data_IF_350850102251
#
_entry.id   IF_350850102251
#
_cell.length_a   1.000
_cell.length_b   1.000
_cell.length_c   1.000
_cell.angle_alpha   90.00
_cell.angle_beta   90.00
_cell.angle_gamma   90.00
#
_symmetry.space_group_name_H-M   'P 1'
#
loop_
_entity.id
_entity.type
_entity.pdbx_description
1 polymer ?
#
# COMPACT_ATOMS: atom_id res chain seq x y z
N UNK A 1 -16.35 51.92 -15.27
CA UNK A 1 -16.86 52.41 -16.64
C UNK A 1 -16.39 51.57 -17.61
N UNK A 2 -17.52 51.21 -18.36
CA UNK A 2 -16.98 50.25 -19.70
C UNK A 2 -16.29 50.37 -20.54
N UNK A 3 -15.25 49.77 -21.18
CA UNK A 3 -14.81 49.35 -22.33
C UNK A 3 -14.47 48.08 -22.83
N UNK A 4 -15.34 47.71 -23.65
CA UNK A 4 -14.85 46.57 -24.80
C UNK A 4 -14.25 46.82 -25.99
N UNK A 5 -13.71 46.24 -26.61
CA UNK A 5 -13.54 44.77 -27.20
C UNK A 5 -11.82 44.33 -27.28
N UNK A 6 -11.51 43.32 -27.45
CA UNK A 6 -11.77 41.97 -28.74
C UNK A 6 -10.48 40.68 -28.67
N UNK A 7 -11.15 39.82 -29.40
CA UNK A 7 -10.72 38.48 -29.00
C UNK A 7 -9.64 37.73 -29.52
N UNK A 8 -9.40 36.67 -29.00
CA UNK A 8 -8.22 35.68 -29.48
C UNK A 8 -7.35 34.88 -28.89
N UNK A 9 -7.60 33.97 -27.83
CA UNK A 9 -6.86 32.52 -27.68
C UNK A 9 -5.53 33.16 -27.13
N UNK A 10 -5.87 32.55 -26.03
CA UNK A 10 -4.74 32.30 -24.57
C UNK A 10 -5.51 31.77 -22.99
N UNK A 11 -6.23 30.86 -23.28
CA UNK A 11 -6.07 30.82 -21.50
C UNK A 11 -5.28 29.65 -21.67
N UNK A 12 -3.93 30.05 -20.26
CA UNK A 12 -3.56 29.69 -20.10
C UNK A 12 -3.54 29.59 -18.64
N UNK A 13 -4.39 28.62 -17.66
CA UNK A 13 -5.01 28.73 -16.51
C UNK A 13 -3.39 29.31 -15.54
N UNK A 14 -3.37 30.53 -15.53
CA UNK A 14 -2.37 31.06 -14.50
C UNK A 14 -3.12 30.52 -13.21
N UNK A 15 -1.89 29.01 -12.49
CA UNK A 15 -2.25 28.42 -11.26
C UNK A 15 -2.10 29.15 -10.28
N UNK A 16 -2.58 29.33 -9.51
CA UNK A 16 -2.28 30.25 -8.11
C UNK A 16 -1.98 29.39 -6.87
N UNK A 17 -0.72 28.98 -6.66
CA UNK A 17 0.26 29.09 -5.43
C UNK A 17 -0.21 27.33 -4.93
N UNK A 18 0.81 26.97 -5.35
CA UNK A 18 0.89 25.30 -5.00
C UNK A 18 0.90 24.93 -3.23
N UNK A 19 1.50 25.54 -2.99
CA UNK A 19 2.05 26.34 -0.99
C UNK A 19 0.64 25.51 -0.29
N UNK A 20 -0.66 26.53 -0.55
CA UNK A 20 -1.42 26.62 0.23
C UNK A 20 -2.59 25.23 -0.16
N UNK A 21 -2.76 24.78 -1.46
CA UNK A 21 -3.40 23.20 -1.78
C UNK A 21 -2.11 21.86 -1.23
N UNK A 22 -1.25 22.29 -0.68
CA UNK A 22 -0.36 21.28 -0.42
C UNK A 22 -0.57 21.44 1.08
N UNK A 23 -0.94 22.01 1.78
CA UNK A 23 -1.42 22.32 3.49
C UNK A 23 -2.82 21.69 3.82
N UNK A 24 -3.29 21.19 2.51
CA UNK A 24 -5.36 21.32 2.63
C UNK A 24 -5.58 19.78 1.93
N UNK A 25 -4.68 19.63 0.72
CA UNK A 25 -4.92 18.37 0.15
C UNK A 25 -4.28 17.39 1.27
N UNK A 26 -2.80 17.85 1.97
CA UNK A 26 -2.70 16.69 2.97
C UNK A 26 -3.23 17.58 4.31
N UNK A 27 -3.48 18.85 4.48
CA UNK A 27 -4.72 19.20 5.75
C UNK A 27 -5.69 18.20 6.15
N UNK A 28 -6.62 17.55 5.02
CA UNK A 28 -7.90 16.87 5.42
C UNK A 28 -7.56 15.55 5.80
N UNK A 29 -7.22 15.02 4.99
CA UNK A 29 -6.63 13.36 5.46
C UNK A 29 -5.67 13.43 6.50
N UNK A 30 -4.28 14.60 6.69
CA UNK A 30 -3.03 14.28 8.07
C UNK A 30 -3.17 14.10 9.25
N UNK A 31 -5.08 14.27 9.94
CA UNK A 31 -5.29 14.12 10.64
C UNK A 31 -5.46 12.30 11.40
N UNK A 32 -5.16 11.89 10.41
CA UNK A 32 -5.23 10.06 10.20
C UNK A 32 -4.19 9.37 10.24
N UNK A 33 -3.20 10.27 10.48
CA UNK A 33 -1.89 8.56 10.40
C UNK A 33 -1.05 8.16 11.61
N UNK A 34 -1.54 8.92 12.62
CA UNK A 34 -1.53 8.69 14.15
C UNK A 34 -2.91 8.05 14.77
N UNK A 35 -4.42 8.36 14.07
CA UNK A 35 -5.33 7.91 14.51
C UNK A 35 -6.52 7.05 13.91
N UNK A 36 -5.95 6.38 12.36
CA UNK A 36 -6.18 5.50 11.80
C UNK A 36 -5.85 3.86 12.42
N UNK A 37 -4.33 4.05 12.44
CA UNK A 37 -3.94 2.66 13.34
C UNK A 37 -4.06 2.36 14.83
N UNK A 38 -4.91 2.11 15.77
CA UNK A 38 -5.30 2.52 16.68
C UNK A 38 -4.74 1.45 17.94
N UNK A 39 -4.37 0.32 17.15
CA UNK A 39 -3.51 -0.82 18.08
C UNK A 39 -2.36 -1.35 17.16
N UNK A 40 -1.47 -1.63 18.19
CA UNK A 40 -0.22 -2.52 17.71
C UNK A 40 -0.94 -3.86 18.28
N UNK A 41 -0.99 -4.77 17.46
CA UNK A 41 -1.54 -5.96 17.85
C UNK A 41 -0.16 -7.08 17.96
N UNK A 42 -0.23 -7.69 18.96
CA UNK A 42 0.58 -8.98 19.00
C UNK A 42 0.09 -10.47 19.05
N UNK A 43 0.31 -11.64 18.53
CA UNK A 43 -0.49 -12.81 19.12
C UNK A 43 0.70 -13.29 18.46
N UNK A 44 0.62 -14.73 19.98
CA UNK A 44 1.30 -15.96 20.03
C UNK A 44 0.68 -17.27 18.92
N UNK A 45 1.96 -17.44 17.90
CA UNK A 45 1.68 -18.01 16.68
C UNK A 45 1.84 -19.74 17.39
N UNK A 46 2.64 -20.29 18.26
CA UNK A 46 3.01 -21.70 18.38
C UNK A 46 1.89 -22.55 18.52
N UNK A 47 1.06 -22.51 18.19
CA UNK A 47 -0.44 -23.37 17.98
C UNK A 47 -1.00 -23.34 16.77
N UNK A 48 -0.43 -22.30 16.03
CA UNK A 48 -1.25 -21.97 14.51
C UNK A 48 -0.65 -22.44 13.43
N UNK A 49 -1.51 -23.84 12.95
CA UNK A 49 -1.27 -23.52 11.26
C UNK A 49 -1.19 -22.96 10.22
N UNK A 50 -0.32 -23.21 9.11
CA UNK A 50 -0.37 -21.90 8.18
C UNK A 50 -1.23 -22.14 7.43
N UNK A 51 -1.74 -20.26 7.40
CA UNK A 51 -2.67 -20.37 6.28
C UNK A 51 -4.27 -20.29 6.84
N UNK A 52 -4.13 -20.05 8.44
CA UNK A 52 -5.62 -19.88 9.25
C UNK A 52 -5.82 -18.60 8.84
N UNK A 53 -7.20 -18.64 8.34
CA UNK A 53 -7.77 -17.07 7.88
C UNK A 53 -8.65 -16.31 9.34
N UNK A 54 -8.08 -16.79 10.50
CA UNK A 54 -8.60 -15.90 11.54
C UNK A 54 -7.96 -17.05 13.00
N UNK A 55 -7.66 -15.89 13.78
CA UNK A 55 -6.37 -15.18 14.26
C UNK A 55 -5.18 -15.67 13.90
N UNK A 56 -4.52 -15.02 13.76
CA UNK A 56 -2.77 -15.15 13.43
C UNK A 56 -2.16 -15.96 14.94
N UNK A 57 -3.21 -16.27 16.21
CA UNK A 57 -2.36 -16.85 17.35
C UNK A 57 -3.25 -16.20 18.43
N UNK A 58 -2.69 -16.80 19.27
CA UNK A 58 -3.41 -16.46 21.02
C UNK A 58 -3.35 -14.70 20.96
N UNK A 59 -3.89 -13.66 21.50
CA UNK A 59 -3.86 -12.81 21.21
C UNK A 59 -3.16 -12.02 22.54
N UNK A 60 -2.26 -11.55 22.71
CA UNK A 60 -1.68 -10.35 23.63
C UNK A 60 -2.70 -9.36 23.88
N UNK A 61 -2.46 -8.80 25.25
CA UNK A 61 -3.00 -7.36 25.29
C UNK A 61 -2.38 -6.44 24.31
N UNK A 62 -3.27 -5.41 23.53
CA UNK A 62 -2.72 -4.57 22.62
C UNK A 62 -2.29 -3.22 23.18
N UNK A 63 -0.92 -2.71 22.58
CA UNK A 63 -0.58 -1.78 22.78
C UNK A 63 -1.60 -0.58 22.08
N UNK A 64 -2.05 0.45 22.86
CA UNK A 64 -2.58 1.86 22.72
C UNK A 64 -1.89 2.55 22.04
N UNK A 65 -2.10 3.12 20.94
CA UNK A 65 -1.30 4.06 20.30
C UNK A 65 -2.06 5.53 21.04
N UNK A 66 -2.77 5.55 21.47
CA UNK A 66 -2.98 6.92 21.99
C UNK A 66 -2.03 6.74 23.37
N UNK A 67 -1.57 6.04 23.91
CA UNK A 67 -0.55 6.08 25.36
C UNK A 67 0.52 6.10 24.82
N UNK A 68 0.92 6.29 23.51
CA UNK A 68 2.15 6.71 23.44
C UNK A 68 2.87 8.12 23.31
N UNK A 69 4.18 8.32 23.31
CA UNK A 69 4.45 9.17 23.78
C UNK A 69 5.22 9.59 22.20
N UNK A 70 5.34 11.06 21.31
CA UNK A 70 5.48 10.90 19.88
C UNK A 70 6.67 12.10 20.29
N UNK A 71 7.91 11.62 19.32
CA UNK A 71 9.02 12.59 19.21
C UNK A 71 8.60 13.76 18.38
N UNK A 72 9.47 15.12 18.74
CA UNK A 72 8.94 15.93 17.66
C UNK A 72 9.10 16.15 16.23
N UNK A 73 8.67 16.59 15.16
CA UNK A 73 8.36 15.96 13.69
C UNK A 73 9.47 16.90 13.43
N UNK A 74 9.76 18.48 14.09
CA UNK A 74 10.29 19.24 13.48
C UNK A 74 11.96 19.08 12.86
N UNK A 75 12.62 17.67 14.05
CA UNK A 75 13.81 17.10 13.45
C UNK A 75 13.63 16.27 12.09
N UNK A 76 12.68 15.65 11.90
CA UNK A 76 12.40 14.71 11.28
C UNK A 76 11.84 15.55 9.57
N UNK A 77 11.34 16.57 9.57
CA UNK A 77 10.56 17.26 8.44
C UNK A 77 11.68 17.04 7.23
N UNK A 78 11.99 16.34 6.35
CA UNK A 78 12.70 17.01 5.29
C UNK A 78 11.93 17.08 4.14
N UNK A 79 12.00 18.94 3.42
CA UNK A 79 11.36 19.37 2.78
C UNK A 79 11.61 18.44 1.20
N UNK A 80 12.55 18.28 1.12
CA UNK A 80 13.19 17.95 -0.07
C UNK A 80 12.98 16.96 -0.85
N UNK A 81 12.35 15.87 -0.11
CA UNK A 81 11.99 14.59 -0.16
C UNK A 81 10.53 14.89 0.31
N UNK A 82 9.97 15.58 0.71
CA UNK A 82 8.53 15.59 1.37
C UNK A 82 7.97 14.81 2.54
N UNK A 83 8.71 14.87 2.81
CA UNK A 83 8.54 13.53 3.93
C UNK A 83 8.93 13.84 6.00
N UNK A 84 8.14 13.02 6.52
CA UNK A 84 8.49 13.33 7.94
C UNK A 84 7.94 11.84 8.60
N UNK A 85 8.43 12.16 9.75
CA UNK A 85 8.99 10.71 10.60
C UNK A 85 8.17 10.92 11.91
N UNK A 86 6.85 10.30 12.06
CA UNK A 86 6.10 10.48 13.69
C UNK A 86 6.59 8.88 14.31
N UNK A 87 8.11 8.90 15.40
CA UNK A 87 8.42 8.07 15.83
C UNK A 87 8.07 8.18 17.27
N UNK A 88 7.13 7.08 18.04
CA UNK A 88 7.48 6.79 19.36
C UNK A 88 7.40 5.27 20.38
N UNK A 89 6.89 5.41 21.33
CA UNK A 89 6.98 4.24 22.07
C UNK A 89 6.13 4.72 23.46
N UNK A 90 5.54 3.69 24.63
CA UNK A 90 4.74 3.50 24.75
C UNK A 90 5.23 4.19 26.26
N UNK A 91 4.14 5.30 26.83
CA UNK A 91 4.48 6.24 28.02
C UNK A 91 4.22 5.13 29.41
N UNK A 92 3.43 4.11 29.42
CA UNK A 92 3.67 3.44 30.86
C UNK A 92 4.16 1.97 30.49
N UNK A 93 5.86 1.94 30.69
CA UNK A 93 6.08 0.86 30.37
C UNK A 93 6.26 -0.10 31.23
N UNK A 94 5.63 -1.00 31.75
CA UNK A 94 6.32 -1.71 33.08
C UNK A 94 7.09 -2.84 32.53
N UNK A 95 6.88 -3.29 31.05
CA UNK A 95 7.32 -4.61 30.48
C UNK A 95 8.93 -4.62 30.16
N UNK A 96 9.36 -3.06 30.22
CA UNK A 96 10.25 -2.79 29.23
C UNK A 96 10.61 -3.30 27.95
N UNK A 97 9.54 -3.77 26.91
CA UNK A 97 9.94 -4.13 25.69
C UNK A 97 10.20 -3.27 24.42
N UNK A 98 9.95 -1.54 25.04
CA UNK A 98 10.24 -0.65 23.98
C UNK A 98 11.31 0.24 24.37
N UNK A 99 12.05 -0.12 25.96
CA UNK A 99 12.83 0.29 26.47
C UNK A 99 14.36 0.96 25.06
N UNK A 100 14.43 -0.23 24.06
CA UNK A 100 15.50 0.35 23.01
C UNK A 100 14.60 0.21 21.64
N UNK A 101 13.02 0.12 21.77
CA UNK A 101 11.95 -0.45 20.45
C UNK A 101 11.53 1.41 20.64
N UNK A 102 11.04 1.41 18.73
CA UNK A 102 10.18 2.41 18.58
C UNK A 102 8.79 2.05 17.39
N UNK A 103 8.23 2.67 17.54
CA UNK A 103 7.14 2.69 16.42
C UNK A 103 7.32 3.78 15.69
N UNK A 104 7.49 3.86 14.16
CA UNK A 104 7.52 4.83 13.74
C UNK A 104 6.70 5.00 12.41
N UNK A 105 5.79 6.00 12.09
CA UNK A 105 4.71 6.62 11.02
C UNK A 105 5.73 7.68 10.16
N UNK A 106 6.19 6.68 8.73
CA UNK A 106 7.18 7.51 7.95
C UNK A 106 6.29 8.23 6.75
N UNK A 107 5.47 9.37 6.76
CA UNK A 107 5.03 9.82 5.78
C UNK A 107 5.65 10.58 4.43
N UNK A 108 5.27 10.26 3.11
CA UNK A 108 5.86 11.23 2.27
C UNK A 108 5.05 11.57 1.13
N UNK A 109 5.34 12.44 0.74
CA UNK A 109 4.12 13.42 -0.51
C UNK A 109 4.51 12.83 -1.79
N UNK A 110 4.11 12.94 -2.85
CA UNK A 110 4.70 13.25 -4.22
C UNK A 110 4.13 14.15 -5.09
N UNK A 111 5.02 14.80 -5.67
CA UNK A 111 5.05 15.93 -6.31
C UNK A 111 4.14 15.81 -8.18
N UNK A 112 4.79 14.16 -8.10
CA UNK A 112 4.41 13.66 -9.87
C UNK A 112 4.38 12.06 -9.62
N UNK A 113 4.56 11.24 -10.58
CA UNK A 113 3.83 9.75 -10.80
C UNK A 113 5.12 9.63 -10.81
N UNK A 114 5.31 8.13 -10.30
CA UNK A 114 6.16 7.34 -10.02
C UNK A 114 6.46 6.29 -9.41
N UNK A 115 8.10 5.62 -9.08
CA UNK A 115 8.05 4.81 -8.10
C UNK A 115 9.04 4.68 -7.04
N UNK A 116 8.70 4.62 -5.75
CA UNK A 116 10.15 4.82 -4.83
C UNK A 116 11.35 3.69 -5.13
N UNK A 117 12.49 4.06 -5.03
CA UNK A 117 13.67 2.64 -5.41
C UNK A 117 13.63 1.78 -4.52
N UNK A 118 13.03 2.15 -2.98
CA UNK A 118 12.95 0.69 -1.55
C UNK A 118 11.88 -0.05 -2.18
N UNK A 119 12.05 -1.21 -2.30
CA UNK A 119 10.43 -2.37 -1.98
C UNK A 119 9.84 -1.63 -0.92
N UNK A 120 8.18 -2.10 -0.99
CA UNK A 120 7.52 -2.99 -2.40
C UNK A 120 7.16 -1.51 -3.46
N UNK A 121 8.03 -0.58 -3.74
CA UNK A 121 7.98 0.22 -5.06
C UNK A 121 6.06 0.28 -5.52
N UNK A 122 5.61 0.61 -4.67
CA UNK A 122 4.05 0.97 -5.08
C UNK A 122 4.26 2.10 -5.69
N UNK A 123 3.77 2.02 -6.88
CA UNK A 123 3.28 3.30 -7.94
C UNK A 123 2.49 4.28 -7.48
N UNK A 124 2.72 5.76 -7.24
CA UNK A 124 2.49 6.74 -6.63
C UNK A 124 2.03 7.54 -7.60
N UNK A 125 1.52 8.73 -6.91
CA UNK A 125 0.56 10.14 -8.31
C UNK A 125 1.15 11.33 -7.58
N UNK A 126 0.65 12.67 -8.06
CA UNK A 126 0.49 13.48 -7.13
C UNK A 126 -0.89 14.09 -6.39
N UNK A 127 -1.54 12.74 -6.07
CA UNK A 127 -2.73 12.79 -5.56
C UNK A 127 -2.79 11.90 -4.44
N UNK A 128 -1.78 11.23 -4.06
CA UNK A 128 -1.44 9.98 -3.10
C UNK A 128 -0.20 10.44 -1.80
N UNK A 129 -0.11 9.89 -1.17
CA UNK A 129 0.77 10.07 -0.44
C UNK A 129 1.37 8.33 0.27
N UNK A 130 2.48 8.03 0.36
CA UNK A 130 2.46 7.00 1.23
C UNK A 130 3.46 7.16 2.42
N UNK A 131 2.31 5.85 3.46
CA UNK A 131 2.82 5.68 5.02
C UNK A 131 3.78 4.45 5.25
N UNK A 132 5.02 4.51 5.23
CA UNK A 132 5.46 3.27 5.79
C UNK A 132 5.39 3.41 7.62
N UNK A 133 5.10 2.12 7.71
CA UNK A 133 5.26 1.60 9.67
C UNK A 133 6.25 1.07 9.81
N UNK A 134 7.12 1.18 10.73
CA UNK A 134 8.69 0.52 11.33
C UNK A 134 8.25 -0.11 12.67
N UNK A 135 8.40 -0.88 12.98
CA UNK A 135 8.57 -1.79 14.48
C UNK A 135 10.03 -1.55 14.68
N UNK A 136 10.78 -1.45 15.01
CA UNK A 136 12.56 -1.51 15.39
C UNK A 136 12.70 -1.87 16.73
N UNK A 137 13.54 -2.76 17.52
CA UNK A 137 13.67 -2.94 18.26
C UNK A 137 12.90 -3.23 19.29
N UNK A 138 11.58 -3.34 19.38
CA UNK A 138 10.58 -3.54 20.53
C UNK A 138 10.81 -5.14 20.91
N UNK A 139 10.95 -6.06 21.87
CA UNK A 139 11.23 -7.09 22.14
C UNK A 139 9.53 -7.53 22.47
N UNK A 140 9.12 -8.97 21.50
CA UNK A 140 8.16 -9.26 21.88
C UNK A 140 8.19 -10.05 23.31
N UNK A 141 7.00 -10.11 23.52
CA UNK A 141 6.17 -10.92 24.30
C UNK A 141 6.14 -12.36 24.57
N UNK A 142 6.85 -13.49 23.54
CA UNK A 142 6.58 -14.44 23.38
C UNK A 142 7.93 -14.93 22.11
N UNK A 143 8.23 -16.01 22.12
CA UNK A 143 9.48 -16.93 21.08
C UNK A 143 8.84 -16.59 19.64
N UNK A 144 7.44 -16.61 19.58
CA UNK A 144 6.76 -16.69 18.08
C UNK A 144 5.52 -15.91 18.17
N UNK A 145 6.31 -14.35 18.15
CA UNK A 145 5.37 -13.42 18.13
C UNK A 145 4.86 -12.54 17.10
N UNK A 146 3.84 -12.53 16.70
CA UNK A 146 3.38 -12.14 14.89
C UNK A 146 2.83 -10.81 15.17
N UNK A 147 3.09 -9.59 14.82
CA UNK A 147 2.56 -8.53 14.93
C UNK A 147 1.76 -8.09 13.96
N UNK A 148 0.48 -6.89 14.21
CA UNK A 148 -0.27 -6.61 13.33
C UNK A 148 -1.01 -5.12 13.91
N UNK A 149 -1.40 -4.51 12.94
CA UNK A 149 -1.91 -2.89 13.25
C UNK A 149 -3.61 -3.39 13.24
N UNK A 150 -4.47 -2.64 14.12
CA UNK A 150 -5.59 -2.32 14.10
C UNK A 150 -5.48 -1.10 13.13
N UNK A 151 -6.42 -0.85 11.86
CA UNK A 151 -6.63 -0.22 11.08
C UNK A 151 -8.00 0.29 10.85
N UNK A 152 -8.12 1.85 11.36
CA UNK A 152 -9.97 2.14 11.50
C UNK A 152 -9.84 3.45 10.40
N UNK A 153 -11.24 3.00 9.49
CA UNK A 153 -11.50 4.43 8.51
C UNK A 153 -12.86 4.71 8.73
N UNK A 154 -12.95 6.16 8.58
CA UNK A 154 -14.49 6.81 8.37
C UNK A 154 -15.14 6.07 7.52
N UNK A 155 -16.88 5.28 8.43
CA UNK A 155 -17.26 4.66 7.12
C UNK A 155 -18.05 5.91 6.48
N UNK A 156 -18.91 5.56 5.24
CA UNK A 156 -19.63 6.50 4.14
C UNK A 156 -21.23 5.76 4.14
N UNK A 157 -21.35 5.20 5.01
CA UNK A 157 -22.76 4.45 5.07
C UNK A 157 -22.98 3.28 6.65
N UNK A 158 -23.67 2.17 6.30
CA UNK A 158 -24.03 1.44 7.32
C UNK A 158 -23.01 0.14 6.97
N UNK A 159 -23.00 0.22 5.65
CA UNK A 159 -21.85 -0.82 5.60
C UNK A 159 -20.37 -0.39 5.32
N UNK A 160 -19.15 -1.70 5.43
CA UNK A 160 -18.08 -1.15 5.30
C UNK A 160 -17.48 -0.99 3.91
N UNK A 161 -16.55 -0.93 3.33
CA UNK A 161 -16.33 -1.10 2.01
C UNK A 161 -15.46 -2.26 2.41
N UNK A 162 -15.42 -3.29 1.29
CA UNK A 162 -14.51 -4.54 1.18
C UNK A 162 -13.17 -4.13 0.48
N UNK A 163 -12.13 -4.88 0.49
CA UNK A 163 -10.82 -4.90 0.18
C UNK A 163 -11.04 -5.82 -1.02
N UNK A 164 -10.79 -4.68 -2.11
CA UNK A 164 -10.25 -5.76 -3.66
C UNK A 164 -8.96 -6.72 -3.73
N UNK A 165 -9.07 -7.12 -4.37
CA UNK A 165 -7.30 -7.82 -5.10
C UNK A 165 -7.26 -7.58 -6.07
N UNK A 166 -6.12 -6.39 -6.33
CA UNK A 166 -5.85 -6.61 -7.82
C UNK A 166 -4.96 -7.34 -8.54
N UNK A 167 -4.77 -8.49 -9.58
CA UNK A 167 -3.71 -9.35 -9.83
C UNK A 167 -3.22 -8.61 -10.70
N UNK A 168 -1.84 -8.47 -10.84
CA UNK A 168 -0.91 -8.56 -12.17
C UNK A 168 0.03 -9.57 -12.26
N UNK A 169 0.47 -9.68 -13.40
CA UNK A 169 1.31 -10.73 -13.74
C UNK A 169 2.64 -10.14 -14.15
N UNK A 170 2.43 -8.77 -13.81
CA UNK A 170 4.62 -8.05 -13.54
C UNK A 170 4.84 -8.01 -12.49
N UNK A 171 6.15 -8.54 -12.30
CA UNK A 171 6.52 -8.83 -10.81
C UNK A 171 8.26 -8.07 -10.33
N UNK A 172 8.28 -7.32 -11.56
CA UNK A 172 9.60 -6.70 -11.93
C UNK A 172 9.68 -5.72 -10.85
N UNK A 173 8.69 -5.02 -10.20
CA UNK A 173 8.50 -3.93 -9.12
C UNK A 173 8.51 -4.82 -8.00
N UNK A 174 8.23 -6.15 -7.84
CA UNK A 174 8.18 -6.65 -6.50
C UNK A 174 8.00 -8.05 -6.32
N UNK A 175 9.40 -8.61 -6.56
CA UNK A 175 9.43 -9.99 -6.74
C UNK A 175 8.73 -11.03 -6.23
N UNK A 176 8.20 -11.97 -7.02
CA UNK A 176 7.36 -13.00 -6.13
C UNK A 176 5.36 -12.21 -5.88
N UNK A 177 5.44 -11.14 -5.63
CA UNK A 177 4.05 -10.25 -5.21
C UNK A 177 3.65 -9.87 -6.58
N UNK A 178 2.42 -10.75 -7.19
CA UNK A 178 1.99 -10.40 -7.98
C UNK A 178 0.46 -10.09 -7.84
N UNK A 179 -0.20 -9.24 -6.62
CA UNK A 179 -1.11 -8.91 -5.94
C UNK A 179 -0.93 -7.11 -5.15
N UNK A 180 -2.34 -6.42 -5.49
CA UNK A 180 -2.00 -4.99 -4.60
C UNK A 180 -3.52 -5.07 -4.25
N UNK A 181 -3.68 -5.07 -3.24
CA UNK A 181 -5.11 -4.81 -2.22
C UNK A 181 -5.36 -3.40 -2.44
N UNK A 182 -6.23 -3.37 -2.81
CA UNK A 182 -6.88 -1.97 -2.86
C UNK A 182 -8.67 -1.57 -2.08
N UNK A 183 -8.49 -1.13 -1.10
CA UNK A 183 -9.62 0.16 -0.51
C UNK A 183 -10.00 0.67 -0.97
N UNK A 184 -11.53 1.02 -1.54
CA UNK A 184 -12.00 2.35 -2.07
C UNK A 184 -13.10 2.85 -0.79
N UNK A 185 -13.38 3.72 -1.01
CA UNK A 185 -14.30 4.60 0.25
C UNK A 185 -15.61 4.52 -0.39
N UNK A 186 -15.63 4.74 -1.83
CA UNK A 186 -17.12 5.40 -2.49
C UNK A 186 -16.57 5.08 -3.82
N UNK A 187 -17.66 4.93 -4.85
CA UNK A 187 -17.11 4.94 -6.29
C UNK A 187 -15.73 6.17 -6.86
N UNK A 188 -15.09 5.67 -7.80
CA UNK A 188 -13.92 6.60 -7.67
C UNK A 188 -14.61 8.10 -9.15
N UNK A 189 -14.09 8.92 -8.39
CA UNK A 189 -13.01 9.60 -7.95
C UNK A 189 -13.85 9.43 -6.38
N UNK A 190 -12.36 9.26 -5.55
CA UNK A 190 -13.09 8.57 -4.10
C UNK A 190 -11.78 8.52 -3.03
N UNK A 191 -11.63 8.63 -1.84
CA UNK A 191 -10.50 7.94 -0.95
C UNK A 191 -10.43 6.94 -1.48
N UNK A 192 -8.81 6.68 -1.80
CA UNK A 192 -8.52 5.27 -1.72
C UNK A 192 -7.57 5.12 -0.61
N UNK A 193 -6.75 3.64 -0.60
CA UNK A 193 -5.88 3.44 0.27
C UNK A 193 -5.51 2.04 -0.68
N UNK A 194 -4.28 1.80 -0.91
CA UNK A 194 -3.54 0.65 -1.58
C UNK A 194 -2.43 -0.14 -1.31
N UNK A 195 -2.14 -1.45 -1.11
CA UNK A 195 -0.66 -1.77 -0.46
C UNK A 195 -0.65 -3.55 -1.20
N UNK A 196 0.70 -3.62 -1.20
CA UNK A 196 1.29 -5.05 -1.39
C UNK A 196 1.23 -6.12 -0.24
N UNK A 197 0.21 -7.23 -0.69
CA UNK A 197 0.09 -8.01 0.65
C UNK A 197 1.34 -8.44 1.55
N UNK A 198 2.69 -7.56 1.48
CA UNK A 198 4.16 -7.80 2.16
C UNK A 198 4.69 -6.70 2.69
N UNK A 199 4.88 -7.21 3.87
CA UNK A 199 5.68 -6.85 4.97
C UNK A 199 7.39 -7.46 4.49
N UNK A 200 7.77 -6.40 5.51
CA UNK A 200 9.98 -6.77 5.68
C UNK A 200 10.33 -7.02 6.80
N UNK A 201 11.13 -8.20 6.98
CA UNK A 201 11.52 -8.15 8.82
C UNK A 201 13.16 -7.73 8.88
N UNK A 202 13.22 -7.14 7.66
CA UNK A 202 14.90 -6.84 7.49
C UNK A 202 14.72 -5.13 7.59
N UNK A 203 15.99 -4.25 7.47
CA UNK A 203 15.84 -3.36 7.14
C UNK A 203 16.65 -2.77 5.31
N UNK A 204 16.82 -3.99 5.20
CA UNK A 204 17.41 -3.46 3.83
C UNK A 204 16.25 -3.87 2.77
N UNK A 205 15.30 -4.92 3.36
CA UNK A 205 14.14 -5.33 2.27
C UNK A 205 14.18 -5.97 1.61
N UNK A 206 14.78 -6.85 1.59
CA UNK A 206 15.78 -7.71 0.24
C UNK A 206 14.75 -9.51 0.33
N UNK A 207 14.38 -9.81 -0.74
CA UNK A 207 13.31 -10.63 -0.95
C UNK A 207 12.88 -11.58 0.00
N UNK A 208 14.07 -11.75 0.30
CA UNK A 208 14.13 -13.25 1.29
C UNK A 208 13.88 -12.88 3.24
N UNK A 209 13.81 -11.59 3.09
CA UNK A 209 13.34 -10.84 4.37
C UNK A 209 11.51 -10.43 3.93
N UNK A 210 10.97 -11.17 3.00
CA UNK A 210 9.31 -10.53 2.65
C UNK A 210 8.89 -11.51 3.12
N UNK A 211 7.97 -10.98 4.23
CA UNK A 211 6.65 -11.51 4.99
C UNK A 211 5.22 -11.43 4.52
N UNK A 212 4.49 -11.92 4.41
CA UNK A 212 2.98 -11.96 4.17
C UNK A 212 2.54 -10.90 5.21
N UNK A 213 1.19 -10.26 4.27
CA UNK A 213 0.65 -8.78 5.26
C UNK A 213 -0.99 -9.25 5.04
N UNK A 214 -1.53 -10.21 5.88
CA UNK A 214 -2.87 -10.38 5.77
C UNK A 214 -4.06 -9.70 6.39
N UNK A 215 -4.86 -9.19 5.43
CA UNK A 215 -6.10 -8.21 6.18
C UNK A 215 -7.07 -9.15 6.18
N UNK A 216 -7.79 -8.61 7.90
CA UNK A 216 -9.10 -9.17 8.04
C UNK A 216 -10.45 -8.84 7.36
N UNK A 217 -11.20 -9.26 7.02
CA UNK A 217 -12.30 -8.03 6.86
C UNK A 217 -13.13 -7.11 7.89
N UNK A 218 -13.12 -6.12 6.87
CA UNK A 218 -13.71 -5.10 7.47
C UNK A 218 -15.43 -4.90 8.09
N UNK A 219 -14.98 -4.69 9.59
CA UNK A 219 -16.25 -4.36 10.60
C UNK A 219 -16.60 -3.36 10.57
N UNK A 220 -18.16 -2.84 10.83
CA UNK A 220 -18.32 -2.15 11.65
C UNK A 220 -18.32 -1.64 13.07
N UNK A 221 -17.73 -0.85 13.80
CA UNK A 221 -17.57 -0.47 14.98
C UNK A 221 -18.25 0.16 15.71
N UNK A 222 -19.78 -0.38 15.95
CA UNK A 222 -20.66 -0.43 16.52
C UNK A 222 -20.73 -1.16 17.63
N UNK A 223 -20.22 -1.96 17.83
CA UNK A 223 -19.36 -2.71 18.98
C UNK A 223 -19.03 -2.27 19.96
N UNK A 224 -18.28 -1.62 20.02
CA UNK A 224 -17.44 -0.81 20.97
C UNK A 224 -16.75 0.54 21.54
N UNK A 225 -16.54 0.57 22.52
CA UNK A 225 -16.58 2.24 22.60
C UNK A 225 -15.10 2.53 22.19
N UNK A 226 -15.26 3.15 21.10
CA UNK A 226 -13.70 3.60 20.30
C UNK A 226 -12.96 4.87 21.47
N UNK A 227 -11.93 4.47 21.47
CA UNK A 227 -10.82 6.02 22.27
C UNK A 227 -11.08 6.71 20.81
N UNK A 228 -11.52 8.59 21.84
CA UNK A 228 -11.66 9.30 21.09
C UNK A 228 -10.75 10.09 20.15
N UNK A 229 -10.52 9.44 18.98
CA UNK A 229 -9.53 10.47 18.56
C UNK A 229 -10.28 11.93 18.24
N UNK A 230 -9.14 13.19 18.75
CA UNK A 230 -9.39 14.11 18.97
C UNK A 230 -9.62 14.63 17.45
N UNK A 231 -8.77 14.39 16.77
CA UNK A 231 -8.71 15.47 15.37
C UNK A 231 -9.61 14.82 14.76
N UNK A 232 -10.44 13.37 14.30
CA UNK A 232 -11.39 12.88 13.50
C UNK A 232 -12.45 13.65 14.07
N UNK A 233 -12.81 13.24 16.25
CA UNK A 233 -13.99 14.77 16.52
C UNK A 233 -13.66 16.02 15.89
N UNK A 234 -12.48 16.30 15.73
CA UNK A 234 -12.50 17.77 15.75
C UNK A 234 -12.80 18.45 14.53
N UNK A 235 -12.72 17.51 13.27
CA UNK A 235 -12.61 17.53 11.60
C UNK A 235 -14.14 16.87 10.98
N UNK A 236 -14.72 15.79 11.74
CA UNK A 236 -15.98 15.44 11.22
C UNK A 236 -17.23 15.42 12.18
N UNK A 237 -16.82 15.29 13.71
CA UNK A 237 -18.03 15.19 14.76
C UNK A 237 -17.79 13.89 15.23
N UNK A 238 -19.09 13.81 14.89
CA UNK A 238 -19.54 12.01 15.68
C UNK A 238 -19.49 11.45 14.48
N UNK A 239 -18.95 10.04 14.02
CA UNK A 239 -18.94 9.47 12.77
C UNK A 239 -19.03 7.99 12.82
N UNK A 240 -19.73 7.16 12.36
CA UNK A 240 -19.47 5.53 12.61
C UNK A 240 -17.83 4.90 11.65
N UNK A 241 -17.27 4.36 12.18
CA UNK A 241 -16.26 3.85 11.76
C UNK A 241 -16.05 2.21 11.04
N UNK A 242 -15.00 1.64 10.50
CA UNK A 242 -14.73 0.39 9.86
C UNK A 242 -13.55 0.21 10.34
N UNK A 243 -13.22 -1.19 10.71
CA UNK A 243 -12.35 -1.45 11.26
C UNK A 243 -11.49 -3.03 10.68
N UNK A 244 -10.23 -2.77 10.68
CA UNK A 244 -9.78 -4.22 10.10
C UNK A 244 -8.94 -4.00 10.41
N UNK A 245 -8.09 -5.24 11.10
CA UNK A 245 -6.76 -6.41 11.06
C UNK A 245 -5.64 -6.03 9.94
N UNK A 246 -4.19 -5.64 10.43
CA UNK A 246 -3.42 -6.29 8.92
C UNK A 246 -3.00 -7.15 10.36
N UNK A 247 -2.09 -8.43 9.79
CA UNK A 247 -1.11 -9.43 10.70
C UNK A 247 0.26 -9.27 9.28
N UNK A 248 1.20 -9.53 10.24
CA UNK A 248 2.67 -9.42 9.67
C UNK A 248 3.28 -10.60 9.93
N UNK A 249 3.56 -11.94 8.96
CA UNK A 249 4.18 -12.68 9.16
C UNK A 249 3.20 -14.16 9.57
N UNK A 250 4.16 -14.78 8.74
CA UNK A 250 3.66 -16.34 9.52
C UNK A 250 3.74 -17.07 10.62
N UNK A 251 3.66 -18.07 11.03
CA UNK A 251 3.62 -19.01 12.45
C UNK A 251 5.51 -19.56 12.20
N UNK A 252 5.77 -19.88 11.02
CA UNK A 252 6.73 -20.56 10.68
C UNK A 252 7.96 -19.36 9.47
N UNK A 253 8.49 -19.82 9.31
CA UNK A 253 10.09 -18.83 8.28
C UNK A 253 10.61 -17.73 9.09
N UNK A 254 10.81 -16.89 8.34
CA UNK A 254 11.41 -15.28 8.25
C UNK A 254 9.94 -14.40 9.42
N UNK A 255 10.35 -13.94 10.25
CA UNK A 255 9.54 -12.86 11.53
C UNK A 255 10.39 -11.96 11.93
N UNK A 256 9.22 -11.26 12.78
CA UNK A 256 10.00 -10.10 13.49
C UNK A 256 11.02 -10.58 13.98
N UNK A 257 11.13 -12.03 14.91
CA UNK A 257 11.85 -12.34 15.74
C UNK A 257 13.57 -12.33 15.47
N UNK A 258 13.42 -12.18 13.80
CA UNK A 258 14.95 -12.62 14.07
C UNK A 258 15.98 -11.59 13.79
N UNK A 259 15.19 -10.30 13.70
CA UNK A 259 16.05 -8.89 13.92
C UNK A 259 15.41 -7.67 14.79
N UNK A 260 14.43 -8.22 14.79
CA UNK A 260 13.32 -7.58 15.25
C UNK A 260 12.93 -6.13 15.04
N UNK A 261 12.91 -6.03 13.56
CA UNK A 261 12.30 -5.17 12.94
C UNK A 261 11.18 -5.82 11.94
N UNK A 262 10.09 -4.95 11.46
CA UNK A 262 9.43 -4.80 10.31
C UNK A 262 8.98 -3.25 10.03
N UNK A 263 8.62 -3.77 8.12
CA UNK A 263 8.43 -2.29 7.59
C UNK A 263 7.06 -2.88 6.58
N UNK A 264 6.61 -2.31 6.91
CA UNK A 264 5.43 -2.49 5.78
C UNK A 264 4.83 -0.96 5.42
N UNK A 265 4.45 -1.39 4.33
CA UNK A 265 4.05 0.15 3.09
C UNK A 265 2.71 0.45 2.91
N UNK A 266 1.75 1.45 2.48
CA UNK A 266 0.68 1.57 1.96
C UNK A 266 0.52 3.14 1.45
N UNK A 267 -0.32 2.86 0.88
CA UNK A 267 -0.62 4.50 -0.24
C UNK A 267 -2.23 4.67 -0.08
N UNK A 268 -1.90 6.27 0.38
CA UNK A 268 -3.05 6.70 0.68
C UNK A 268 -3.37 8.17 -0.12
N UNK A 269 -4.80 7.98 -0.75
CA UNK A 269 -5.05 8.96 -1.55
C UNK A 269 -6.09 9.55 -2.07
N UNK A 270 -6.59 10.63 -2.66
CA UNK A 270 -7.91 10.93 -3.28
C UNK A 270 -8.13 11.12 -4.43
N UNK A 271 -9.04 10.48 -5.65
CA UNK A 271 -9.12 10.49 -6.67
C UNK A 271 -9.01 8.97 -7.25
N UNK A 272 -8.16 9.16 -8.57
CA UNK A 272 -8.23 7.69 -9.02
C UNK A 272 -6.89 6.73 -8.46
N UNK A 273 -7.15 5.84 -8.09
CA UNK A 273 -5.95 4.64 -7.47
C UNK A 273 -5.11 4.69 -9.06
N UNK A 274 -4.16 4.86 -8.44
CA UNK A 274 -3.13 4.54 -9.21
C UNK A 274 -2.89 2.75 -9.61
N UNK A 275 -2.98 2.66 -11.28
CA UNK A 275 -3.08 1.11 -11.84
C UNK A 275 -1.70 0.73 -12.23
N UNK A 276 -1.36 0.03 -11.99
CA UNK A 276 0.06 -0.96 -12.81
C UNK A 276 -0.04 -1.17 -14.01
N UNK A 277 0.75 -0.60 -14.61
CA UNK A 277 0.89 -1.30 -16.09
C UNK A 277 2.02 -2.42 -16.57
N UNK A 278 2.09 -2.86 -17.36
CA UNK A 278 2.89 -4.24 -17.62
C UNK A 278 4.46 -3.69 -18.05
N UNK A 279 5.25 -3.89 -17.33
CA UNK A 279 6.79 -3.02 -17.67
C UNK A 279 7.20 -3.56 -18.79
N UNK A 280 8.04 -2.50 -19.41
CA UNK A 280 9.29 -2.37 -20.71
C UNK A 280 9.41 -4.40 -20.72
N UNK A 281 9.71 -4.24 -20.07
CA UNK A 281 10.87 -5.71 -19.42
C UNK A 281 9.71 -7.10 -19.54
N UNK A 282 8.45 -7.17 -18.97
CA UNK A 282 7.65 -7.77 -19.28
C UNK A 282 7.45 -8.22 -20.75
N UNK A 283 7.20 -6.77 -21.01
CA UNK A 283 6.18 -6.00 -22.34
C UNK A 283 7.35 -6.69 -23.74
N UNK A 284 8.64 -7.00 -23.17
CA UNK A 284 9.75 -7.43 -23.97
C UNK A 284 9.67 -8.65 -24.27
N UNK A 285 9.75 -9.87 -22.88
CA UNK A 285 9.32 -11.13 -22.87
C UNK A 285 8.16 -11.27 -24.00
N UNK A 286 7.35 -10.87 -23.53
CA UNK A 286 6.16 -11.51 -24.52
C UNK A 286 5.94 -11.40 -25.25
N UNK A 287 6.59 -9.95 -26.10
CA UNK A 287 6.87 -9.76 -27.61
C UNK A 287 7.90 -10.89 -28.55
N UNK A 288 9.14 -10.98 -27.86
CA UNK A 288 9.93 -12.37 -28.29
C UNK A 288 8.95 -13.80 -28.36
N UNK A 289 8.33 -14.33 -26.87
CA UNK A 289 8.06 -15.20 -26.70
C UNK A 289 6.93 -15.70 -28.07
N UNK A 290 5.81 -14.94 -27.95
CA UNK A 290 4.90 -15.08 -28.57
C UNK A 290 5.12 -14.58 -30.11
N UNK A 291 6.27 -13.68 -30.72
CA UNK A 291 6.45 -13.04 -31.49
C UNK A 291 6.96 -13.87 -32.19
N UNK A 292 8.21 -14.71 -31.79
CA UNK A 292 8.78 -15.26 -32.55
C UNK A 292 8.32 -17.12 -33.31
N UNK A 293 7.42 -17.43 -32.38
CA UNK A 293 6.52 -18.35 -32.92
C UNK A 293 5.72 -18.20 -33.81
N UNK A 294 4.77 -16.66 -34.04
CA UNK A 294 3.82 -16.06 -34.61
C UNK A 294 4.55 -16.24 -35.59
N UNK A 295 5.98 -15.40 -35.92
CA UNK A 295 6.21 -15.32 -37.37
C UNK A 295 6.87 -16.81 -37.92
N UNK A 296 7.32 -17.50 -36.99
CA UNK A 296 7.17 -18.60 -37.37
C UNK A 296 6.68 -19.92 -38.60
N UNK A 297 4.92 -19.63 -37.84
CA UNK A 297 4.17 -20.19 -38.23
C UNK A 297 3.69 -19.07 -39.56
N UNK A 298 3.25 -18.09 -39.34
CA UNK A 298 3.05 -17.11 -40.55
C UNK A 298 3.72 -17.22 -41.89
N UNK A 299 5.79 -17.56 -41.64
CA UNK A 299 6.15 -18.10 -42.57
C UNK A 299 6.58 -19.21 -42.95
N UNK A 300 5.95 -20.29 -42.24
CA UNK A 300 5.96 -21.43 -42.73
C UNK A 300 4.43 -21.59 -43.52
N UNK A 301 3.67 -20.85 -43.10
CA UNK A 301 2.55 -21.10 -43.43
C UNK A 301 2.34 -20.66 -44.78
N UNK A 302 2.66 -19.20 -44.97
CA UNK A 302 3.01 -18.52 -46.90
C UNK A 302 4.10 -19.46 -47.56
N UNK A 303 5.21 -20.33 -46.81
CA UNK A 303 6.05 -20.76 -47.99
C UNK A 303 5.23 -22.65 -48.20
N UNK A 304 4.20 -22.94 -47.19
CA UNK A 304 3.51 -23.95 -47.69
C UNK A 304 2.77 -23.56 -48.94
N UNK A 305 1.92 -22.24 -48.50
CA UNK A 305 0.75 -21.68 -49.85
C UNK A 305 1.35 -21.48 -51.09
N UNK A 306 2.35 -20.97 -51.06
CA UNK A 306 3.29 -20.68 -52.40
C UNK A 306 4.16 -21.94 -52.96
N UNK A 307 4.51 -23.00 -52.29
CA UNK A 307 4.56 -24.23 -52.77
C UNK A 307 3.50 -24.97 -53.54
N UNK A 308 2.55 -24.99 -52.67
CA UNK A 308 1.20 -25.48 -53.32
C UNK A 308 1.05 -25.28 -54.49
N UNK A 309 0.71 -23.66 -54.80
CA UNK A 309 0.37 -22.65 -56.07
C UNK A 309 1.62 -23.32 -57.40
N UNK A 310 3.17 -23.36 -57.17
CA UNK A 310 3.65 -23.85 -57.57
C UNK A 310 3.35 -25.72 -58.47
N UNK A 311 3.12 -26.08 -57.70
CA UNK A 311 2.65 -28.30 -57.90
C UNK A 311 1.39 -28.07 -58.70
N UNK A 312 0.85 -27.14 -58.77
CA UNK A 312 -0.55 -26.67 -59.20
C UNK A 312 -0.33 -26.34 -60.68
N UNK A 313 0.61 -25.75 -61.11
CA UNK A 313 0.91 -25.74 -63.03
C UNK A 313 1.57 -26.89 -63.10
N UNK A 314 1.23 -27.85 -63.03
CA UNK A 314 1.55 -29.16 -63.81
C UNK A 314 0.42 -29.39 -64.93
N UNK A 315 1.37 -29.42 -65.85
CA UNK A 315 0.27 -29.41 -67.02
C UNK A 315 -0.60 -30.44 -67.67
N UNK A 316 -1.62 -29.82 -67.73
CA UNK A 316 -2.95 -31.04 -68.33
C UNK A 316 -2.20 -32.08 -68.88
N UNK A 317 -2.21 -33.07 -68.96
CA UNK A 317 -2.12 -34.58 -70.28
C UNK A 317 -3.41 -34.24 -71.61
N UNK A 318 -2.65 -33.67 -72.44
CA UNK A 318 -3.47 -34.24 -73.49
C UNK A 318 -3.69 -35.52 -73.50
#
# INVERSE_FOLDING_TARGET
>A
MCRSWGPYWGWVPCAPIPWLLLSLVCTAPFGLLGEETRQLLEFDSTKVSEGATQPSGKPYPPYSLAEFSWNNITNSLDLTTLSAVFQGHPVDEHTGAFANGSLAFKVQAFSGSGRPAQPPHLLHTADSCQVEVVLDGASPRGNHSIFGLEVVTIGTGLDCPSVKELHSIDDEYAPAVFQVNQLLWGSSPSGFMQWRPVAFSQKERDRESAVPCQASSLHPTLAYSLPSSLIVRAFFGSQNFCAFNLTFGDPTGAGYWDQHYLSWSMLLGMGFPPVDALSPLVLGIIAVALGAPGLLLLGGGLFLLLRHRQYSEYQSIN
#
